data_IF_085722604220
#
_entry.id   IF_085722604220
#
_cell.length_a   1.000
_cell.length_b   1.000
_cell.length_c   1.000
_cell.angle_alpha   90.00
_cell.angle_beta   90.00
_cell.angle_gamma   90.00
#
_symmetry.space_group_name_H-M   'P 1'
#
loop_
_entity.id
_entity.type
_entity.pdbx_description
1 polymer ?
#
# COMPACT_ATOMS: atom_id res chain seq x y z
N UNK A 1 -47.88 -25.86 15.18
CA UNK A 1 -48.36 -25.58 14.41
C UNK A 1 -47.54 -25.57 12.84
N UNK A 2 -47.80 -26.39 11.89
CA UNK A 2 -47.12 -26.89 10.55
C UNK A 2 -47.85 -25.57 10.05
N UNK A 3 -46.60 -24.82 9.24
CA UNK A 3 -47.21 -24.31 7.80
C UNK A 3 -45.71 -23.99 6.77
N UNK A 4 -45.61 -25.19 5.52
CA UNK A 4 -45.16 -25.27 4.94
C UNK A 4 -45.58 -24.30 3.71
N UNK A 5 -44.86 -23.84 2.85
CA UNK A 5 -44.86 -23.24 1.29
C UNK A 5 -44.20 -23.32 0.77
N UNK A 6 -44.03 -23.76 -0.43
CA UNK A 6 -43.21 -24.44 -1.05
C UNK A 6 -43.12 -23.60 -2.58
N UNK A 7 -41.77 -23.28 -3.28
CA UNK A 7 -41.69 -23.13 -4.52
C UNK A 7 -41.94 -22.22 -5.52
N UNK A 8 -41.27 -21.29 -6.24
CA UNK A 8 -41.10 -21.29 -7.76
C UNK A 8 -40.33 -21.12 -8.75
N UNK A 9 -39.64 -21.77 -9.28
CA UNK A 9 -38.28 -21.66 -10.11
C UNK A 9 -39.15 -21.13 -11.43
N UNK A 10 -38.58 -19.36 -11.83
CA UNK A 10 -38.52 -19.66 -13.64
C UNK A 10 -37.08 -19.38 -14.29
N UNK A 11 -36.74 -20.23 -14.67
CA UNK A 11 -35.53 -20.02 -15.99
C UNK A 11 -36.34 -19.41 -17.29
N UNK A 12 -35.09 -18.74 -17.56
CA UNK A 12 -35.57 -17.88 -19.34
C UNK A 12 -34.19 -18.08 -19.80
N UNK A 13 -34.50 -18.55 -20.55
CA UNK A 13 -33.82 -19.07 -21.90
C UNK A 13 -34.46 -18.24 -23.37
N UNK A 14 -33.55 -17.05 -23.68
CA UNK A 14 -33.72 -16.57 -25.32
C UNK A 14 -33.00 -16.58 -26.37
N UNK A 15 -33.22 -17.53 -27.04
CA UNK A 15 -31.62 -17.64 -28.34
C UNK A 15 -33.34 -16.78 -29.67
N UNK A 16 -32.00 -16.41 -30.49
CA UNK A 16 -32.43 -16.39 -32.59
C UNK A 16 -32.96 -15.12 -32.06
N UNK A 17 -32.84 -14.52 -33.55
CA UNK A 17 -31.46 -14.81 -34.79
C UNK A 17 -31.78 -13.68 -35.81
N UNK A 18 -30.94 -14.05 -36.52
CA UNK A 18 -30.15 -13.15 -37.60
C UNK A 18 -30.54 -12.30 -38.83
N UNK A 19 -30.29 -11.79 -39.51
CA UNK A 19 -30.13 -11.14 -41.25
C UNK A 19 -31.23 -9.88 -41.55
N UNK A 20 -30.82 -9.83 -42.81
CA UNK A 20 -29.60 -8.57 -43.13
C UNK A 20 -29.85 -7.53 -44.12
N UNK A 21 -29.23 -6.44 -44.42
CA UNK A 21 -29.65 -5.42 -44.93
C UNK A 21 -28.46 -5.04 -46.19
N UNK A 22 -28.70 -5.38 -47.29
CA UNK A 22 -28.28 -4.75 -48.60
C UNK A 22 -28.74 -3.23 -49.05
N UNK A 23 -27.57 -2.54 -49.60
CA UNK A 23 -27.28 -2.20 -50.63
C UNK A 23 -26.01 -1.56 -51.01
N UNK A 24 -25.69 -1.21 -52.05
CA UNK A 24 -24.08 -1.09 -52.49
C UNK A 24 -24.49 0.70 -53.11
N UNK A 25 -23.35 1.23 -53.70
CA UNK A 25 -22.39 0.89 -54.30
C UNK A 25 -20.64 1.33 -54.03
N UNK A 26 -19.96 0.40 -55.22
CA UNK A 26 -18.16 1.06 -55.65
C UNK A 26 -17.59 2.25 -55.81
N UNK A 27 -16.52 2.10 -54.86
CA UNK A 27 -15.60 3.02 -55.55
C UNK A 27 -13.93 2.15 -55.39
N UNK A 28 -13.35 1.55 -56.78
CA UNK A 28 -11.85 2.19 -57.40
C UNK A 28 -10.60 1.08 -56.42
N UNK A 29 -10.34 0.58 -57.54
CA UNK A 29 -8.96 0.18 -57.03
C UNK A 29 -8.13 1.40 -56.36
N UNK A 30 -7.22 0.50 -55.52
CA UNK A 30 -5.96 1.44 -55.22
C UNK A 30 -4.57 0.32 -55.01
N UNK A 31 -4.41 -0.36 -55.44
CA UNK A 31 -2.62 -1.38 -55.31
C UNK A 31 -1.84 0.12 -54.29
N UNK A 32 -1.94 -0.47 -53.28
CA UNK A 32 -0.23 -0.14 -52.57
C UNK A 32 0.35 -1.38 -52.04
N UNK A 33 1.31 -1.27 -52.32
CA UNK A 33 2.33 -2.35 -52.06
C UNK A 33 2.57 -2.00 -50.57
N UNK A 34 2.05 -3.03 -49.55
CA UNK A 34 2.46 -3.19 -48.59
C UNK A 34 4.36 -3.79 -48.36
N UNK A 35 5.26 -3.09 -48.18
CA UNK A 35 6.56 -3.08 -47.42
C UNK A 35 6.67 -3.53 -46.29
N UNK A 36 7.02 -4.83 -46.42
CA UNK A 36 7.10 -5.57 -44.86
C UNK A 36 7.91 -5.20 -43.85
N UNK A 37 8.01 -3.85 -43.30
CA UNK A 37 8.40 -3.61 -41.94
C UNK A 37 9.01 -4.31 -41.40
N UNK A 38 10.57 -4.64 -41.51
CA UNK A 38 11.27 -6.20 -40.24
C UNK A 38 10.36 -5.61 -38.89
N UNK A 39 9.91 -6.50 -38.63
CA UNK A 39 9.41 -6.52 -36.69
C UNK A 39 11.06 -6.38 -36.39
N UNK A 40 10.78 -5.15 -35.57
CA UNK A 40 11.90 -4.84 -34.99
C UNK A 40 11.77 -5.98 -33.48
N UNK A 41 12.86 -7.03 -33.14
CA UNK A 41 12.96 -7.43 -32.29
C UNK A 41 13.35 -6.34 -31.04
N UNK A 42 11.94 -6.97 -30.45
CA UNK A 42 11.67 -6.13 -29.02
C UNK A 42 12.44 -6.95 -28.38
N UNK A 43 13.63 -7.22 -28.29
CA UNK A 43 14.27 -7.56 -27.19
C UNK A 43 14.85 -7.62 -25.83
N UNK A 44 13.75 -7.59 -25.18
CA UNK A 44 13.23 -8.07 -23.26
C UNK A 44 14.63 -7.73 -22.89
N UNK A 45 14.43 -6.76 -22.11
CA UNK A 45 16.16 -6.73 -21.72
C UNK A 45 16.15 -8.24 -20.26
N UNK A 46 17.49 -8.56 -21.03
CA UNK A 46 17.99 -10.04 -19.92
C UNK A 46 18.33 -9.45 -18.49
N UNK A 47 17.79 -8.51 -18.10
CA UNK A 47 18.30 -8.11 -17.04
C UNK A 47 18.14 -8.76 -15.83
N UNK A 48 18.73 -9.84 -15.15
CA UNK A 48 18.26 -10.49 -14.24
C UNK A 48 18.83 -10.35 -12.69
N UNK A 49 19.03 -8.92 -12.73
CA UNK A 49 19.54 -8.09 -11.80
C UNK A 49 19.66 -6.55 -11.54
N UNK A 50 18.99 -5.97 -10.37
CA UNK A 50 18.89 -4.71 -9.84
C UNK A 50 19.97 -4.28 -9.03
N UNK A 51 20.51 -3.82 -8.96
CA UNK A 51 21.68 -2.93 -7.57
C UNK A 51 20.55 -1.90 -7.13
N UNK A 52 20.14 -2.20 -5.16
CA UNK A 52 19.28 -1.32 -4.64
C UNK A 52 20.35 -0.21 -4.01
N UNK A 53 20.14 1.28 -4.65
CA UNK A 53 20.46 2.18 -4.59
C UNK A 53 19.66 3.17 -3.46
N UNK A 54 19.36 2.94 -2.17
CA UNK A 54 18.79 3.58 -1.07
C UNK A 54 19.24 5.15 -0.96
N UNK A 55 18.35 5.82 -0.78
CA UNK A 55 18.73 7.08 -0.44
C UNK A 55 17.67 7.96 0.96
N UNK A 56 18.64 8.65 1.60
CA UNK A 56 18.26 9.19 2.13
C UNK A 56 16.56 9.97 2.54
N UNK A 57 15.87 9.24 3.30
CA UNK A 57 14.47 9.29 3.08
C UNK A 57 13.85 10.14 4.24
N UNK A 58 12.03 10.55 4.16
CA UNK A 58 11.71 11.16 5.24
C UNK A 58 12.31 10.86 6.49
N UNK A 59 12.08 11.78 7.38
CA UNK A 59 12.56 11.63 9.02
C UNK A 59 11.09 11.75 9.64
N UNK A 60 11.72 10.88 10.81
CA UNK A 60 10.56 11.17 11.90
C UNK A 60 10.35 12.31 12.32
N UNK A 61 9.43 12.54 12.92
CA UNK A 61 9.19 14.05 13.33
C UNK A 61 8.47 14.03 15.17
N UNK A 62 9.00 14.90 15.72
CA UNK A 62 8.86 14.80 17.03
C UNK A 62 6.98 15.21 17.16
N UNK A 63 5.94 14.42 17.80
CA UNK A 63 4.79 14.55 17.77
C UNK A 63 4.30 15.81 18.53
N UNK A 64 3.18 16.79 18.17
CA UNK A 64 3.06 17.64 18.81
C UNK A 64 1.82 17.40 20.08
N UNK A 65 2.62 17.74 21.17
CA UNK A 65 1.99 17.96 22.64
C UNK A 65 0.29 18.73 22.72
N UNK A 66 -0.52 18.30 23.04
CA UNK A 66 -1.91 19.14 22.58
C UNK A 66 -3.06 18.61 23.88
N UNK A 67 -3.70 19.06 24.62
CA UNK A 67 -4.68 19.60 25.88
C UNK A 67 -5.44 17.57 25.84
N UNK A 68 -5.47 17.23 27.09
CA UNK A 68 -5.67 15.88 26.44
C UNK A 68 -7.37 16.11 25.97
N UNK A 69 -7.20 15.24 25.50
CA UNK A 69 -8.80 14.86 24.92
C UNK A 69 -10.01 14.61 25.74
N UNK A 70 -11.01 15.25 25.50
CA UNK A 70 -12.07 15.44 26.50
C UNK A 70 -12.72 13.21 25.90
N UNK A 71 -13.13 13.15 27.35
CA UNK A 71 -13.53 11.99 27.40
C UNK A 71 -15.28 11.59 26.71
N UNK A 72 -15.55 12.74 26.05
CA UNK A 72 -17.23 12.85 25.00
C UNK A 72 -16.72 12.86 24.17
N UNK A 73 -15.31 12.96 23.31
CA UNK A 73 -14.77 13.01 22.04
C UNK A 73 -14.17 12.02 21.79
N UNK A 74 -13.43 10.67 22.79
CA UNK A 74 -13.03 9.51 22.34
C UNK A 74 -14.16 8.71 21.67
N UNK A 75 -13.44 7.96 20.75
CA UNK A 75 -14.48 6.97 20.42
C UNK A 75 -13.81 5.45 20.54
N UNK A 76 -12.61 5.31 20.67
CA UNK A 76 -11.83 4.16 20.96
C UNK A 76 -10.30 4.96 21.89
N UNK A 77 -10.56 3.64 22.62
CA UNK A 77 -9.06 3.72 23.79
C UNK A 77 -8.12 2.36 23.46
N UNK A 78 -7.33 2.08 23.36
CA UNK A 78 -6.61 0.46 22.93
C UNK A 78 -4.94 1.09 23.93
N UNK A 79 -4.78 0.50 24.83
CA UNK A 79 -3.63 0.49 25.63
C UNK A 79 -2.59 -0.71 24.92
N UNK A 80 -1.51 0.42 25.02
CA UNK A 80 -0.14 0.35 24.23
C UNK A 80 1.06 0.21 25.00
N UNK A 81 1.72 -0.59 25.31
CA UNK A 81 2.85 -0.33 26.65
C UNK A 81 2.27 0.01 27.88
N UNK A 82 2.91 1.24 28.71
CA UNK A 82 2.59 1.90 29.19
C UNK A 82 1.56 3.42 28.83
N UNK A 83 1.34 3.37 27.36
CA UNK A 83 1.12 3.92 26.69
C UNK A 83 -0.31 4.00 26.50
N UNK A 84 -1.30 4.67 25.72
CA UNK A 84 -3.02 4.52 25.27
C UNK A 84 -3.20 5.20 24.15
N UNK A 85 -2.86 4.40 22.92
CA UNK A 85 -3.90 5.01 22.06
C UNK A 85 -5.58 5.87 22.22
N UNK A 86 -5.43 6.78 21.68
CA UNK A 86 -6.96 7.10 21.82
C UNK A 86 -7.07 8.01 20.01
N UNK A 87 -8.24 6.96 20.09
CA UNK A 87 -9.14 7.74 18.44
C UNK A 87 -10.10 8.29 18.86
N UNK A 88 -10.69 9.54 18.43
CA UNK A 88 -10.78 10.50 18.38
C UNK A 88 -11.82 11.85 17.78
N UNK A 89 -12.55 12.93 17.69
CA UNK A 89 -12.93 13.74 17.11
C UNK A 89 -12.53 15.15 17.12
N UNK A 90 -12.27 15.89 16.39
CA UNK A 90 -11.62 17.60 17.04
C UNK A 90 -13.45 18.23 17.04
N UNK A 91 -13.43 19.24 17.31
CA UNK A 91 -14.75 20.07 17.62
C UNK A 91 -15.30 21.02 16.21
N UNK A 92 -14.22 21.10 15.39
CA UNK A 92 -14.26 21.76 14.37
C UNK A 92 -14.15 20.86 12.96
N UNK A 93 -14.18 19.80 13.14
CA UNK A 93 -14.14 18.97 12.26
C UNK A 93 -14.72 17.87 12.98
N UNK A 94 -15.78 17.35 12.92
CA UNK A 94 -16.60 16.06 13.14
C UNK A 94 -16.69 15.00 12.35
N UNK A 95 -16.43 15.50 11.16
CA UNK A 95 -16.29 14.40 10.11
C UNK A 95 -15.37 13.86 9.83
N UNK A 96 -14.22 13.96 10.54
CA UNK A 96 -12.57 13.30 10.61
C UNK A 96 -12.20 13.00 11.93
N UNK A 97 -11.63 11.76 11.63
CA UNK A 97 -10.77 11.01 12.61
C UNK A 97 -9.62 11.14 12.76
N UNK A 98 -8.95 11.26 14.28
CA UNK A 98 -7.46 11.17 14.44
C UNK A 98 -7.42 10.57 15.57
N UNK A 99 -6.15 10.53 15.73
CA UNK A 99 -5.10 9.57 16.77
C UNK A 99 -4.80 10.34 17.88
N UNK A 100 -4.93 9.53 18.73
CA UNK A 100 -3.36 10.37 19.93
C UNK A 100 -2.93 9.46 20.69
N UNK A 101 -1.37 9.82 21.20
CA UNK A 101 -0.84 9.12 21.89
C UNK A 101 -0.92 9.83 23.91
N UNK A 102 -1.63 9.21 24.23
CA UNK A 102 -1.79 8.98 25.77
C UNK A 102 -0.74 8.57 26.78
N UNK A 103 0.43 9.49 27.19
CA UNK A 103 1.31 8.59 28.12
C UNK A 103 1.37 9.73 29.34
N UNK A 104 2.21 8.95 30.41
CA UNK A 104 2.22 9.76 31.59
C UNK A 104 2.79 11.52 31.33
N UNK A 105 3.64 11.62 30.16
CA UNK A 105 3.99 12.71 29.69
C UNK A 105 3.48 13.83 29.57
N UNK A 106 2.10 13.51 28.92
CA UNK A 106 0.91 14.16 27.93
C UNK A 106 0.03 13.49 27.04
N UNK A 107 -0.19 14.20 26.21
CA UNK A 107 -0.95 13.80 24.83
C UNK A 107 -0.63 14.42 24.06
N UNK A 108 -0.48 13.46 22.69
CA UNK A 108 0.35 13.86 21.71
C UNK A 108 -0.49 13.70 20.16
N UNK A 109 -0.82 14.33 19.35
CA UNK A 109 -1.63 14.46 18.21
C UNK A 109 -0.80 13.45 17.43
N UNK A 110 -1.24 12.06 16.78
CA UNK A 110 -1.03 11.79 15.70
C UNK A 110 -1.40 11.82 14.22
N UNK A 111 -2.25 13.10 14.24
CA UNK A 111 -2.87 13.44 13.01
C UNK A 111 -3.87 12.56 12.61
N UNK A 112 -4.75 12.90 11.32
CA UNK A 112 -5.46 12.36 10.72
C UNK A 112 -5.51 11.32 10.69
N UNK A 113 -6.44 9.88 10.68
CA UNK A 113 -6.23 8.50 10.55
C UNK A 113 -7.57 8.19 9.70
N UNK A 114 -8.68 9.00 9.54
CA UNK A 114 -10.01 8.56 8.82
C UNK A 114 -10.99 9.50 9.20
N UNK A 115 -12.11 9.00 8.65
CA UNK A 115 -13.39 9.65 8.46
C UNK A 115 -14.68 9.09 9.19
N UNK A 116 -15.80 10.00 9.44
CA UNK A 116 -16.97 9.96 10.37
C UNK A 116 -17.48 8.19 9.04
N UNK A 117 -17.69 6.74 9.97
CA UNK A 117 -18.24 5.60 9.17
C UNK A 117 -17.33 4.89 8.84
N UNK A 118 -15.86 5.46 9.18
CA UNK A 118 -14.58 4.42 8.52
C UNK A 118 -14.32 3.62 9.66
N UNK A 119 -13.99 2.49 9.29
CA UNK A 119 -13.85 1.37 10.91
C UNK A 119 -12.58 0.32 10.41
N UNK A 120 -11.45 1.11 9.36
CA UNK A 120 -10.72 0.43 8.77
C UNK A 120 -9.26 0.39 9.17
N UNK A 121 -9.44 1.52 11.08
CA UNK A 121 -8.23 1.97 11.14
C UNK A 121 -8.06 1.00 12.44
N UNK A 122 -6.55 0.56 12.69
CA UNK A 122 -6.09 -0.39 13.49
C UNK A 122 -5.04 0.63 14.32
N UNK A 123 -4.82 -0.04 15.61
CA UNK A 123 -3.63 0.29 16.54
C UNK A 123 -2.78 -1.31 16.97
N UNK A 124 -1.79 -1.27 16.69
CA UNK A 124 -0.48 -2.58 17.11
C UNK A 124 0.66 -2.44 17.62
N UNK A 125 1.51 -2.89 18.36
CA UNK A 125 3.05 -3.23 18.49
C UNK A 125 3.40 -3.32 17.65
N UNK A 126 4.63 -3.44 16.59
CA UNK A 126 5.12 -3.58 16.03
C UNK A 126 7.06 -3.71 15.98
N UNK A 127 7.99 -4.80 15.73
CA UNK A 127 9.28 -4.74 15.74
C UNK A 127 9.26 -4.70 14.28
N UNK A 128 10.06 -3.52 14.16
CA UNK A 128 10.53 -3.19 12.74
C UNK A 128 11.66 -2.32 13.07
N UNK A 129 12.82 -2.25 11.62
CA UNK A 129 13.95 -0.51 11.81
C UNK A 129 14.78 -1.15 13.12
N UNK A 130 14.89 -2.39 13.54
CA UNK A 130 15.54 -2.82 14.45
C UNK A 130 15.17 -2.28 15.89
N UNK A 131 13.70 -1.59 16.00
CA UNK A 131 13.34 -1.33 17.55
C UNK A 131 11.26 -1.54 17.17
N UNK A 132 11.43 -1.20 18.66
CA UNK A 132 9.09 -1.36 18.73
C UNK A 132 8.78 0.09 18.14
N UNK A 133 8.03 -0.45 18.19
CA UNK A 133 6.57 1.24 17.59
C UNK A 133 5.25 0.24 17.95
N UNK A 134 4.48 1.15 18.41
CA UNK A 134 3.12 1.57 17.74
C UNK A 134 2.85 2.36 16.86
N UNK A 135 2.26 1.07 15.91
CA UNK A 135 0.91 1.37 14.66
C UNK A 135 0.39 2.14 14.71
N UNK A 136 -0.10 2.52 14.24
CA UNK A 136 -1.67 3.44 13.57
C UNK A 136 -1.98 3.17 12.52
N UNK A 137 -3.01 2.41 11.95
CA UNK A 137 -2.93 2.82 10.51
C UNK A 137 -4.97 3.47 10.19
N UNK A 138 -4.71 3.92 9.02
CA UNK A 138 -6.36 3.93 8.10
C UNK A 138 -6.03 4.56 7.31
N UNK A 139 -7.08 5.59 6.51
CA UNK A 139 -7.30 5.68 5.43
C UNK A 139 -7.85 6.83 5.66
N UNK A 140 -7.56 8.44 4.53
CA UNK A 140 -8.25 9.87 4.37
C UNK A 140 -8.89 9.72 2.86
N UNK A 141 -9.09 7.83 2.21
CA UNK A 141 -9.97 8.16 0.95
C UNK A 141 -9.90 7.02 0.54
N UNK A 142 -10.62 6.33 0.05
CA UNK A 142 -10.68 5.18 -1.06
C UNK A 142 -9.00 4.50 -1.39
N UNK A 143 -8.49 5.33 -1.62
CA UNK A 143 -7.07 4.89 -1.96
C UNK A 143 -5.38 5.63 -1.17
N UNK A 144 -6.28 6.54 -0.25
CA UNK A 144 -4.93 7.26 0.59
C UNK A 144 -5.04 6.52 1.99
N UNK A 145 -4.19 5.29 2.09
CA UNK A 145 -3.84 4.51 3.55
C UNK A 145 -2.57 5.48 3.77
N UNK A 146 -3.01 5.07 5.38
CA UNK A 146 -2.22 6.01 6.23
C UNK A 146 -1.44 5.22 6.98
N UNK A 147 0.05 4.99 7.35
CA UNK A 147 0.47 4.14 8.05
C UNK A 147 1.37 5.05 9.24
N UNK A 148 1.19 5.40 10.47
CA UNK A 148 1.72 5.92 11.63
C UNK A 148 2.99 5.03 12.65
N UNK A 149 4.14 5.40 12.74
CA UNK A 149 4.83 4.49 13.66
C UNK A 149 5.20 5.18 14.49
N UNK A 150 4.92 5.33 15.97
CA UNK A 150 5.39 5.81 16.63
C UNK A 150 6.23 5.15 17.59
N UNK A 151 7.66 5.91 17.94
CA UNK A 151 8.28 5.32 18.68
C UNK A 151 8.53 6.05 20.31
N UNK A 152 8.53 5.39 21.29
CA UNK A 152 8.35 5.45 22.22
C UNK A 152 10.14 6.25 22.92
N UNK A 153 10.64 6.03 22.12
CA UNK A 153 12.30 5.97 22.94
C UNK A 153 12.71 6.99 22.98
N UNK A 154 11.86 8.23 22.64
CA UNK A 154 12.48 9.31 22.10
C UNK A 154 11.20 10.88 23.04
N UNK A 155 11.59 11.22 23.72
CA UNK A 155 11.19 12.55 24.15
C UNK A 155 11.19 13.88 24.05
N UNK A 156 9.84 14.26 23.07
CA UNK A 156 8.80 13.72 23.02
C UNK A 156 8.75 12.69 21.82
N UNK A 157 7.67 12.03 22.22
CA UNK A 157 7.82 10.55 21.20
C UNK A 157 7.83 11.02 19.39
N UNK A 158 8.13 10.60 18.73
CA UNK A 158 8.73 10.70 17.11
C UNK A 158 7.77 9.46 16.49
N UNK A 159 7.22 10.36 15.20
CA UNK A 159 6.58 9.55 14.01
C UNK A 159 6.53 9.58 13.00
N UNK A 160 7.24 8.37 12.41
CA UNK A 160 6.94 8.29 11.05
C UNK A 160 5.89 7.69 10.31
N UNK A 161 5.42 9.06 9.21
CA UNK A 161 4.40 9.33 8.72
C UNK A 161 4.36 8.58 7.34
N UNK A 162 4.10 7.56 6.86
CA UNK A 162 3.56 6.90 5.55
C UNK A 162 2.73 6.80 4.88
N UNK A 163 2.58 7.26 3.78
CA UNK A 163 1.14 7.41 3.03
C UNK A 163 1.17 6.04 2.11
N UNK A 164 0.74 4.95 2.57
CA UNK A 164 0.81 3.50 2.28
C UNK A 164 0.37 2.66 2.73
N UNK A 165 -0.11 1.73 2.10
CA UNK A 165 -0.48 -0.10 3.15
C UNK A 165 1.12 -0.32 3.21
N UNK A 166 1.38 -0.92 4.42
CA UNK A 166 2.46 -0.95 4.92
C UNK A 166 3.00 -2.53 5.49
N UNK A 167 3.98 -3.04 5.02
CA UNK A 167 3.95 -4.40 5.86
C UNK A 167 5.46 -4.53 6.38
N UNK A 168 5.46 -5.20 7.53
CA UNK A 168 6.65 -5.50 8.46
C UNK A 168 7.61 -6.43 8.29
N UNK A 169 8.42 -6.13 7.21
CA UNK A 169 9.25 -8.01 6.93
C UNK A 169 10.70 -7.79 6.66
N UNK A 170 11.15 -8.78 6.75
CA UNK A 170 12.60 -9.09 6.67
C UNK A 170 13.13 -9.33 5.70
N UNK A 171 13.13 -8.27 4.71
CA UNK A 171 12.79 -8.93 2.95
C UNK A 171 14.66 -9.02 2.17
N UNK A 172 15.52 -8.94 3.42
CA UNK A 172 17.07 -9.04 2.84
C UNK A 172 17.79 -10.16 3.75
N UNK A 173 17.17 -10.68 4.75
CA UNK A 173 17.31 -11.21 5.50
C UNK A 173 18.64 -11.28 6.40
N UNK A 174 18.55 -10.20 6.54
CA UNK A 174 19.56 -9.70 7.58
C UNK A 174 19.11 -9.79 9.57
N UNK A 175 18.15 -10.21 9.75
CA UNK A 175 17.58 -10.33 10.94
C UNK A 175 16.42 -9.32 11.32
N UNK A 176 16.62 -8.06 10.64
CA UNK A 176 15.81 -6.81 11.01
C UNK A 176 14.74 -6.37 10.10
N UNK A 177 13.99 -6.25 10.66
CA UNK A 177 12.56 -6.21 9.31
C UNK A 177 12.69 -4.31 8.89
N UNK A 178 12.56 -4.90 7.71
CA UNK A 178 12.10 -3.15 7.23
C UNK A 178 10.90 -2.99 6.74
N UNK A 179 10.15 -2.11 6.48
CA UNK A 179 9.30 -1.65 6.36
C UNK A 179 9.15 -1.76 5.06
N UNK A 180 8.04 -2.23 4.00
CA UNK A 180 7.10 -2.46 2.87
C UNK A 180 6.36 -1.49 2.20
N UNK A 181 6.11 -0.87 1.75
CA UNK A 181 5.17 0.39 1.81
C UNK A 181 4.67 0.42 0.21
N UNK A 182 3.46 -0.40 0.13
CA UNK A 182 2.89 -0.16 -1.22
C UNK A 182 1.31 1.09 -1.29
N UNK A 183 1.46 1.70 -2.77
CA UNK A 183 0.52 2.63 -2.84
C UNK A 183 0.39 2.27 -4.15
N UNK A 184 -1.48 3.08 -4.82
CA UNK A 184 -1.83 3.10 -5.81
C UNK A 184 -2.62 1.83 -6.60
N UNK A 185 -3.37 2.57 -7.58
CA UNK A 185 -3.71 1.27 -8.70
C UNK A 185 -2.87 0.46 -9.52
N UNK A 186 -2.01 1.12 -9.75
CA UNK A 186 -0.68 0.94 -10.42
C UNK A 186 0.23 1.21 -9.62
N UNK A 187 0.80 -0.48 -8.57
CA UNK A 187 1.35 -0.62 -7.80
C UNK A 187 2.86 0.28 -7.38
N UNK A 188 2.78 1.37 -6.84
CA UNK A 188 4.69 1.25 -6.50
C UNK A 188 4.82 1.12 -4.94
N UNK A 189 5.67 0.30 -4.68
CA UNK A 189 6.85 -0.05 -4.14
C UNK A 189 7.66 0.45 -2.99
N UNK A 190 7.66 0.66 -2.19
CA UNK A 190 8.90 1.26 -1.49
C UNK A 190 9.37 0.52 -0.53
N UNK A 191 10.71 0.43 -0.50
CA UNK A 191 11.16 -0.37 0.83
C UNK A 191 12.07 0.87 1.93
N UNK A 192 12.18 0.85 3.47
CA UNK A 192 12.51 1.44 4.09
C UNK A 192 13.10 0.74 4.96
N UNK A 193 14.48 1.05 5.28
CA UNK A 193 15.33 0.51 6.58
C UNK A 193 15.82 1.80 6.93
N UNK A 194 16.91 0.89 7.96
CA UNK A 194 17.71 1.83 8.80
C UNK A 194 19.21 1.54 8.08
N UNK A 195 20.21 2.41 7.84
CA UNK A 195 21.60 2.31 7.48
C UNK A 195 22.43 3.12 7.92
N UNK A 196 23.45 2.93 9.14
CA UNK A 196 24.57 3.79 9.40
C UNK A 196 23.30 5.20 10.53
N UNK A 197 22.09 4.14 11.33
CA UNK A 197 21.44 5.21 12.13
C UNK A 197 20.75 6.36 11.76
N UNK A 198 20.34 6.24 10.13
CA UNK A 198 19.81 6.65 8.80
C UNK A 198 18.68 6.14 8.74
N UNK A 199 17.61 6.73 8.73
CA UNK A 199 16.43 6.21 7.65
C UNK A 199 16.48 6.34 6.18
N UNK A 200 16.51 5.29 5.60
CA UNK A 200 16.86 5.71 4.08
C UNK A 200 15.88 4.63 3.13
N UNK A 201 15.53 5.06 2.32
CA UNK A 201 14.60 4.07 1.06
C UNK A 201 15.15 3.81 0.06
N UNK A 202 14.37 2.93 -0.90
CA UNK A 202 14.16 2.80 -2.16
C UNK A 202 13.00 2.90 -3.20
N UNK A 203 12.55 3.14 -4.02
CA UNK A 203 11.09 2.47 -4.97
C UNK A 203 12.32 1.44 -5.76
N UNK A 204 11.37 0.44 -5.96
CA UNK A 204 11.56 -0.74 -6.52
C UNK A 204 10.85 -0.59 -8.11
N UNK A 205 9.96 0.17 -8.16
CA UNK A 205 9.08 0.86 -9.57
C UNK A 205 10.40 1.32 -10.08
N UNK A 206 11.12 2.39 -9.77
CA UNK A 206 11.98 3.28 -10.61
C UNK A 206 13.46 2.68 -10.80
N UNK A 207 13.91 1.73 -9.76
CA UNK A 207 14.76 0.97 -10.05
C UNK A 207 15.07 -0.27 -11.04
N UNK A 208 13.89 -0.66 -10.98
CA UNK A 208 13.66 -1.97 -11.87
C UNK A 208 12.99 -0.95 -13.40
N UNK A 209 12.93 -0.16 -13.51
CA UNK A 209 11.83 1.07 -14.24
C UNK A 209 10.19 0.00 -14.36
N UNK A 210 9.87 -0.54 -13.63
CA UNK A 210 8.75 -1.30 -13.65
C UNK A 210 7.50 -1.11 -13.22
N UNK A 211 6.39 -1.13 -14.05
CA UNK A 211 4.99 -0.52 -14.37
C UNK A 211 4.41 -0.85 -13.28
N UNK A 212 4.42 -1.77 -12.50
CA UNK A 212 4.13 -2.36 -11.28
C UNK A 212 5.16 -3.27 -10.31
N UNK A 213 5.07 -2.96 -9.00
CA UNK A 213 5.57 -4.00 -8.00
C UNK A 213 4.55 -4.09 -6.74
N UNK A 214 4.20 -5.58 -6.60
CA UNK A 214 3.94 -5.97 -5.50
C UNK A 214 4.19 -6.51 -4.70
N UNK A 215 4.60 -6.73 -2.88
CA UNK A 215 5.24 -7.51 -2.32
C UNK A 215 4.03 -8.80 -1.95
N UNK A 216 4.72 -9.78 -1.56
CA UNK A 216 4.35 -11.24 -1.18
C UNK A 216 4.53 -10.94 -0.02
N UNK A 217 3.52 -10.99 1.44
CA UNK A 217 4.55 -11.27 2.51
C UNK A 217 4.17 -13.29 2.99
N UNK A 218 3.33 -13.65 2.06
CA UNK A 218 3.57 -15.42 2.59
C UNK A 218 5.25 -15.54 2.41
N UNK A 219 5.53 -15.50 0.88
CA UNK A 219 6.40 -15.70 -0.01
C UNK A 219 8.08 -14.81 0.17
N UNK A 220 7.67 -14.13 0.89
CA UNK A 220 8.79 -12.90 0.54
C UNK A 220 9.39 -12.73 -0.66
N UNK A 221 8.40 -12.65 -1.47
CA UNK A 221 8.57 -12.50 -2.77
C UNK A 221 7.99 -10.59 -4.07
N UNK A 222 9.20 -10.17 -4.22
CA UNK A 222 8.16 -9.14 -5.38
C UNK A 222 7.37 -9.57 -6.77
N UNK A 223 6.63 -9.24 -7.14
CA UNK A 223 6.28 -9.82 -8.42
C UNK A 223 6.04 -8.12 -9.02
N UNK A 224 6.70 -8.24 -10.20
CA UNK A 224 6.54 -6.99 -11.09
C UNK A 224 6.41 -6.88 -12.39
N UNK A 225 5.90 -6.07 -13.24
CA UNK A 225 5.71 -6.12 -14.36
C UNK A 225 6.89 -4.66 -15.19
N UNK A 226 8.37 -5.64 -15.37
CA UNK A 226 9.20 -4.91 -15.97
C UNK A 226 9.24 -5.04 -17.43
N UNK A 227 8.58 -5.75 -18.09
CA UNK A 227 7.90 -5.94 -19.80
C UNK A 227 6.45 -5.80 -19.57
N UNK A 228 5.85 -5.29 -20.29
CA UNK A 228 4.67 -4.65 -20.25
C UNK A 228 3.82 -6.19 -20.35
N UNK A 229 2.39 -6.60 -19.79
CA UNK A 229 2.12 -7.58 -19.33
C UNK A 229 2.55 -8.75 -18.94
N UNK A 230 3.92 -8.83 -18.59
CA UNK A 230 4.29 -10.09 -18.47
C UNK A 230 4.85 -9.45 -16.46
N UNK A 231 4.66 -10.45 -15.92
CA UNK A 231 4.47 -10.48 -14.22
C UNK A 231 6.08 -11.57 -14.15
N UNK A 232 6.89 -10.93 -13.51
CA UNK A 232 8.35 -11.58 -13.23
C UNK A 232 8.53 -11.53 -11.34
N UNK A 233 8.95 -12.60 -11.19
CA UNK A 233 8.94 -12.96 -9.31
C UNK A 233 10.74 -12.69 -9.05
N UNK A 234 11.14 -11.47 -7.73
CA UNK A 234 12.02 -11.01 -7.48
C UNK A 234 12.06 -11.60 -6.01
N UNK A 235 13.23 -11.35 -5.51
CA UNK A 235 13.77 -11.56 -4.55
C UNK A 235 15.20 -10.93 -3.68
N UNK A 236 15.39 -9.86 -2.36
CA UNK A 236 16.92 -9.22 -1.96
C UNK A 236 17.41 -10.57 -2.27
N UNK A 237 18.72 -10.08 -2.71
CA UNK A 237 19.79 -11.15 -2.02
C UNK A 237 21.30 -9.89 -2.35
N UNK A 238 21.77 -9.81 -1.26
CA UNK A 238 23.24 -9.03 -1.29
C UNK A 238 22.71 -7.44 -1.92
N UNK A 239 21.72 -7.13 -1.63
CA UNK A 239 21.72 -5.48 -1.89
C UNK A 239 21.11 -5.25 -3.13
N UNK A 240 20.45 -6.38 -3.86
CA UNK A 240 20.44 -6.44 -5.18
C UNK A 240 19.37 -7.34 -5.29
N UNK A 241 17.96 -6.57 -6.90
CA UNK A 241 16.82 -7.68 -6.83
C UNK A 241 17.37 -8.63 -7.65
N UNK A 242 16.78 -10.12 -7.47
CA UNK A 242 17.57 -10.53 -8.15
C UNK A 242 16.00 -11.62 -8.92
N UNK A 243 16.17 -11.77 -9.89
CA UNK A 243 14.80 -12.72 -10.43
C UNK A 243 14.94 -14.27 -10.25
N UNK A 244 13.66 -14.64 -9.90
CA UNK A 244 13.43 -16.18 -9.37
C UNK A 244 12.67 -16.67 -10.53
N UNK A 245 13.23 -18.18 -11.36
CA UNK A 245 12.21 -18.56 -11.94
C UNK A 245 10.83 -18.62 -11.51
#
# INVERSE_FOLDING_TARGET
MKKTVAALIILGVVTGCSTPSSDAPSATNSTTSATEQPAANVVAPETKQFQLKYTTSITAEPLTKINAVEQSKQLKSQAVDESTVLTYKKNDNVEKIYAALQSKDGTYDMGQIGYEGASDFSTSTVDVLGQSYVKVTGSVGANAPISNYVSLSTSPPTVLHIEAHTVEADVDQDGIKEIVATVGTAAETSIYKMENDSLVSVNLNEVMNAAVVMYDQETNIFKAEVVKGEVSQWKIEDNQLVLIP
#
